data_IF_229782167082
#
_entry.id   IF_229782167082
#
_cell.length_a   1.000
_cell.length_b   1.000
_cell.length_c   1.000
_cell.angle_alpha   90.00
_cell.angle_beta   90.00
_cell.angle_gamma   90.00
#
_symmetry.space_group_name_H-M   'P 1'
#
loop_
_entity.id
_entity.type
_entity.pdbx_description
1 polymer ?
#
# COMPACT_ATOMS: atom_id res chain seq x y z
N UNK A 1 -25.52 -6.85 6.10
CA UNK A 1 -24.90 -5.84 4.72
C UNK A 1 -24.15 -7.10 4.40
N UNK A 2 -24.51 -7.29 2.74
CA UNK A 2 -23.99 -8.14 1.81
C UNK A 2 -22.39 -7.05 1.89
N UNK A 3 -21.29 -7.74 1.73
CA UNK A 3 -20.36 -6.97 1.09
C UNK A 3 -19.90 -8.00 0.29
N UNK A 4 -20.04 -6.87 -1.30
CA UNK A 4 -19.21 -7.52 -2.50
C UNK A 4 -17.96 -7.34 -2.54
N UNK A 5 -17.36 -8.21 -3.84
CA UNK A 5 -15.78 -7.78 -4.11
C UNK A 5 -15.95 -6.36 -5.22
N UNK A 6 -14.94 -6.14 -5.27
CA UNK A 6 -14.52 -5.13 -6.70
C UNK A 6 -14.41 -5.89 -7.92
N UNK A 7 -15.38 -6.27 -8.62
CA UNK A 7 -15.33 -6.36 -9.91
C UNK A 7 -14.65 -6.11 -11.06
N UNK A 8 -15.29 -5.35 -11.59
CA UNK A 8 -14.83 -4.20 -12.33
C UNK A 8 -13.72 -2.76 -12.36
N UNK A 9 -12.98 -2.61 -13.28
CA UNK A 9 -11.92 -2.10 -13.66
C UNK A 9 -12.83 -0.38 -13.53
N UNK A 10 -13.91 -0.05 -13.80
CA UNK A 10 -14.70 0.80 -13.31
C UNK A 10 -15.20 1.26 -11.95
N UNK A 11 -15.14 0.07 -10.79
CA UNK A 11 -15.45 0.11 -10.00
C UNK A 11 -13.78 0.56 -8.95
N UNK A 12 -13.09 0.13 -9.71
CA UNK A 12 -12.06 0.39 -9.25
C UNK A 12 -11.43 1.75 -9.55
N UNK A 13 -11.43 2.70 -10.27
CA UNK A 13 -11.55 4.25 -10.72
C UNK A 13 -12.39 4.66 -9.90
N UNK A 14 -13.30 4.78 -9.67
CA UNK A 14 -14.55 5.06 -8.61
C UNK A 14 -14.01 5.37 -7.24
N UNK A 15 -13.10 3.63 -6.71
CA UNK A 15 -12.86 4.04 -5.37
C UNK A 15 -11.57 4.76 -5.54
N UNK A 16 -10.41 4.66 -6.73
CA UNK A 16 -8.82 5.72 -6.25
C UNK A 16 -9.80 7.05 -6.55
N UNK A 17 -10.86 7.82 -7.03
CA UNK A 17 -11.45 8.54 -7.09
C UNK A 17 -11.82 9.03 -5.75
N UNK A 18 -12.79 8.66 -5.07
CA UNK A 18 -13.45 8.72 -3.94
C UNK A 18 -12.36 8.58 -2.89
N UNK A 19 -11.11 7.69 -2.76
CA UNK A 19 -10.06 7.90 -2.16
C UNK A 19 -8.85 8.82 -2.28
N UNK A 20 -8.63 8.99 -3.19
CA UNK A 20 -8.24 10.96 -3.21
C UNK A 20 -8.64 12.24 -2.37
N UNK A 21 -10.26 11.78 -2.69
CA UNK A 21 -10.93 12.90 -1.91
C UNK A 21 -10.70 12.91 -0.49
N UNK A 22 -10.38 11.78 0.25
CA UNK A 22 -10.31 11.41 1.73
C UNK A 22 -8.52 11.75 1.91
N UNK A 23 -7.58 12.04 1.10
CA UNK A 23 -6.75 12.45 1.03
C UNK A 23 -5.55 11.00 0.44
N UNK A 24 -3.94 12.17 -0.03
CA UNK A 24 -3.15 11.06 -0.59
C UNK A 24 -2.93 9.44 -0.17
N UNK A 25 -2.67 9.83 1.60
CA UNK A 25 -2.55 8.48 2.08
C UNK A 25 -3.70 7.30 2.06
N UNK A 26 -4.93 7.59 1.57
CA UNK A 26 -5.80 6.62 1.36
C UNK A 26 -6.16 6.14 0.34
N UNK A 27 -6.23 6.90 -0.58
CA UNK A 27 -5.51 6.34 -2.16
C UNK A 27 -4.54 5.49 -2.24
N UNK A 28 -3.10 5.98 -1.71
CA UNK A 28 -2.24 5.20 -1.74
C UNK A 28 -2.61 4.05 -1.06
N UNK A 29 -2.63 3.39 0.20
CA UNK A 29 -2.78 2.70 0.72
C UNK A 29 -4.28 1.31 -0.18
N UNK A 30 -4.57 1.97 -0.67
CA UNK A 30 -5.97 1.40 -1.59
C UNK A 30 -4.79 0.66 -2.77
N UNK A 31 -4.33 1.65 -3.63
CA UNK A 31 -3.57 1.51 -4.52
C UNK A 31 -2.34 0.40 -4.85
N UNK A 32 -1.46 0.74 -3.41
CA UNK A 32 -0.71 -0.27 -3.07
C UNK A 32 -0.99 -1.62 -2.76
N UNK A 33 -2.31 -2.07 -2.40
CA UNK A 33 -3.06 -2.62 -1.88
C UNK A 33 -3.35 -4.02 -3.01
N UNK A 34 -3.74 -3.17 -3.62
CA UNK A 34 -4.31 -3.85 -4.46
C UNK A 34 -3.26 -4.29 -5.88
N UNK A 35 -2.39 -3.70 -5.98
CA UNK A 35 -1.02 -4.24 -7.13
C UNK A 35 -0.01 -4.85 -6.17
N UNK A 36 -0.21 -5.11 -4.98
CA UNK A 36 0.68 -6.39 -4.09
C UNK A 36 -0.31 -7.08 -3.49
N UNK A 37 -1.52 -7.42 -3.55
CA UNK A 37 -2.52 -8.26 -3.23
C UNK A 37 -1.80 -8.35 -1.27
N UNK A 38 -1.31 -7.67 -0.65
CA UNK A 38 -1.06 -7.90 0.27
C UNK A 38 -2.66 -7.58 1.31
N UNK A 39 -2.45 -8.14 2.56
CA UNK A 39 -3.90 -7.80 3.30
C UNK A 39 -3.69 -6.81 4.36
N UNK A 40 -4.71 -6.12 4.76
CA UNK A 40 -4.53 -4.49 5.28
C UNK A 40 -3.30 -4.70 6.61
N UNK A 41 -3.83 -5.75 7.61
CA UNK A 41 -2.83 -6.08 8.44
C UNK A 41 -1.15 -5.76 7.86
N UNK A 42 -1.35 -6.63 7.12
CA UNK A 42 0.61 -6.25 6.37
C UNK A 42 0.65 -4.92 5.78
N UNK A 43 0.17 -4.54 4.93
CA UNK A 43 -0.14 -2.97 4.62
C UNK A 43 0.47 -1.90 5.73
N UNK A 44 0.02 -2.05 7.24
CA UNK A 44 -0.22 -1.02 8.17
C UNK A 44 1.61 -1.30 8.46
N UNK A 45 2.34 -2.65 8.57
CA UNK A 45 3.57 -2.72 9.45
C UNK A 45 4.60 -2.55 7.89
N UNK A 46 4.11 -1.69 6.64
CA UNK A 46 5.08 -1.30 5.92
C UNK A 46 5.89 -0.20 5.65
N UNK A 47 7.06 0.06 5.74
CA UNK A 47 7.98 0.60 6.21
C UNK A 47 8.85 1.76 4.61
N UNK A 48 9.12 3.03 5.28
CA UNK A 48 9.79 3.29 3.39
C UNK A 48 10.62 2.33 2.99
N UNK A 49 11.80 1.88 3.66
CA UNK A 49 12.89 1.36 3.76
C UNK A 49 12.24 -0.18 2.01
N UNK A 50 11.30 -0.19 3.00
CA UNK A 50 10.62 -1.79 1.96
C UNK A 50 10.22 -1.79 0.41
N UNK A 51 10.03 -0.08 0.02
CA UNK A 51 9.61 0.51 -1.38
C UNK A 51 10.62 1.12 -1.94
N UNK A 52 11.40 1.50 -1.01
CA UNK A 52 12.68 2.43 -1.67
C UNK A 52 13.79 1.14 -2.86
N UNK A 53 13.76 0.08 -2.07
CA UNK A 53 14.00 -1.05 -3.06
C UNK A 53 12.76 -1.35 -4.31
N UNK A 54 14.16 -2.14 -5.27
CA UNK A 54 13.12 -2.47 -6.31
C UNK A 54 12.09 -3.73 -6.45
N UNK A 55 12.71 -4.27 -5.15
CA UNK A 55 11.47 -5.62 -5.07
C UNK A 55 11.05 -5.26 -3.56
N UNK A 56 9.86 -5.46 -3.29
CA UNK A 56 9.37 -5.54 -1.51
C UNK A 56 9.45 -6.97 -0.84
N UNK A 57 10.45 -7.28 -0.01
CA UNK A 57 10.56 -7.96 0.58
C UNK A 57 9.84 -8.12 1.83
N UNK A 58 8.76 -8.91 2.01
CA UNK A 58 7.86 -9.18 2.78
C UNK A 58 7.96 -10.48 3.95
N UNK A 59 8.26 -10.48 5.00
CA UNK A 59 7.96 -11.73 5.26
C UNK A 59 6.71 -12.61 5.91
N UNK A 60 6.03 -13.13 5.64
CA UNK A 60 5.01 -13.40 6.28
C UNK A 60 4.74 -13.45 7.70
N UNK A 61 3.73 -13.23 8.24
CA UNK A 61 4.06 -12.65 9.72
C UNK A 61 3.45 -14.60 9.96
N UNK A 62 2.25 -15.25 9.19
CA UNK A 62 1.90 -16.73 9.39
C UNK A 62 2.72 -17.91 8.98
N UNK A 63 3.46 -17.07 8.04
CA UNK A 63 4.15 -18.35 7.61
C UNK A 63 6.06 -18.62 7.86
N UNK A 64 6.16 -17.47 8.07
CA UNK A 64 7.95 -17.16 8.15
C UNK A 64 8.37 -16.89 6.71
N UNK A 65 7.72 -17.14 5.49
CA UNK A 65 7.82 -17.05 4.18
C UNK A 65 8.24 -15.82 3.68
N UNK A 66 9.22 -15.49 3.02
CA UNK A 66 10.03 -13.85 2.52
C UNK A 66 9.07 -14.36 0.75
N UNK A 67 8.38 -13.18 0.96
CA UNK A 67 7.26 -13.43 -0.74
C UNK A 67 8.48 -11.91 -0.77
N UNK A 68 8.53 -11.88 -2.55
CA UNK A 68 9.14 -10.81 -3.30
C UNK A 68 7.90 -10.50 -3.78
N UNK A 69 7.49 -9.11 -3.41
CA UNK A 69 6.98 -8.57 -4.57
C UNK A 69 7.12 -7.38 -5.54
N UNK A 70 7.08 -8.14 -6.86
CA UNK A 70 7.38 -6.72 -8.08
C UNK A 70 6.47 -5.63 -7.99
N UNK A 71 7.22 -4.32 -7.40
CA UNK A 71 6.56 -2.92 -7.66
C UNK A 71 6.22 -3.39 -9.41
N UNK A 72 5.31 -2.99 -10.04
CA UNK A 72 5.60 -2.31 -10.82
C UNK A 72 5.75 -1.02 -11.49
N UNK A 73 6.38 -1.22 -12.60
CA UNK A 73 6.97 0.80 -12.86
C UNK A 73 5.85 1.18 -12.76
N UNK A 74 4.73 0.90 -13.33
CA UNK A 74 3.71 2.24 -13.01
C UNK A 74 2.85 2.67 -11.67
N UNK A 75 3.93 2.01 -10.91
CA UNK A 75 3.10 2.50 -9.22
C UNK A 75 4.20 2.92 -8.60
N UNK A 76 6.09 2.75 -9.35
CA UNK A 76 7.28 3.19 -8.45
C UNK A 76 7.02 4.87 -8.67
N UNK A 77 6.83 5.95 -9.36
CA UNK A 77 6.84 7.32 -9.46
C UNK A 77 6.12 7.52 -8.45
N UNK A 78 4.62 6.92 -8.14
CA UNK A 78 3.43 7.42 -6.95
C UNK A 78 4.49 7.18 -5.58
N UNK A 79 5.15 5.69 -5.24
CA UNK A 79 6.22 5.35 -4.30
C UNK A 79 6.69 6.22 -3.90
N UNK A 80 7.76 6.88 -5.07
CA UNK A 80 8.87 7.30 -4.99
C UNK A 80 8.38 8.82 -4.36
N UNK A 81 7.33 9.72 -4.85
CA UNK A 81 6.95 10.97 -4.36
C UNK A 81 6.38 10.43 -2.95
N UNK A 82 5.60 9.15 -2.56
CA UNK A 82 4.67 9.72 -1.70
C UNK A 82 6.17 8.55 -0.12
N UNK A 83 6.92 8.43 -0.20
CA UNK A 83 8.07 8.34 0.59
C UNK A 83 9.19 9.50 0.50
N UNK A 84 9.03 10.31 -0.59
CA UNK A 84 9.96 11.24 -0.43
C UNK A 84 10.91 12.02 0.57
N UNK A 85 9.97 12.25 1.29
CA UNK A 85 10.34 12.62 2.82
C UNK A 85 10.36 11.85 3.91
N UNK A 86 10.25 11.03 3.89
CA UNK A 86 9.78 9.64 4.88
C UNK A 86 11.11 9.20 5.17
N UNK A 87 11.95 8.94 6.59
CA UNK A 87 12.55 8.24 6.64
C UNK A 87 12.73 6.55 7.00
N UNK A 88 13.31 5.87 6.57
CA UNK A 88 13.54 4.15 6.29
C UNK A 88 12.65 3.85 7.24
N UNK A 89 12.65 3.89 8.38
CA UNK A 89 11.88 3.11 9.55
C UNK A 89 10.95 3.69 9.90
N UNK A 90 10.47 5.05 9.13
CA UNK A 90 9.26 5.38 9.16
C UNK A 90 8.31 4.42 8.69
N UNK A 91 6.91 4.06 8.97
CA UNK A 91 5.39 3.70 8.52
C UNK A 91 4.84 4.12 7.78
N UNK A 92 4.93 3.85 6.47
CA UNK A 92 4.33 4.05 5.19
C UNK A 92 2.47 4.79 5.63
N UNK A 93 1.84 4.03 6.60
CA UNK A 93 0.35 4.33 7.11
C UNK A 93 0.23 4.71 8.71
N UNK A 94 1.21 5.90 8.57
CA UNK A 94 1.15 5.87 10.13
C UNK A 94 -0.86 5.95 10.64
N UNK A 95 -0.74 5.61 11.71
CA UNK A 95 -1.82 5.81 12.56
C UNK A 95 -2.25 7.39 13.07
N UNK A 96 -3.60 7.89 12.54
CA UNK A 96 -4.14 9.31 13.47
C UNK A 96 -4.00 9.15 14.90
N UNK A 97 -3.75 8.03 15.42
CA UNK A 97 -3.80 7.98 16.74
C UNK A 97 -2.39 7.93 17.55
N UNK A 98 -2.19 8.95 17.54
CA UNK A 98 -0.66 8.53 18.69
C UNK A 98 -1.57 8.22 20.22
N UNK A 99 -1.27 7.48 20.61
CA UNK A 99 -0.80 6.74 21.96
C UNK A 99 0.38 7.49 22.67
#
# INVERSE_FOLDING_TARGET
MRVEPLRSPLDIERMEHALRWYGYRNWMFFKLGINTALRGGDLIRLQARHVRASHLMLKESKTRKLNRFYLNDSMRPFLDDYVKYMDDDDYLFRSRYQN
#
